data_IF_917335083414
#
_entry.id   IF_917335083414
#
_cell.length_a   1.000
_cell.length_b   1.000
_cell.length_c   1.000
_cell.angle_alpha   90.00
_cell.angle_beta   90.00
_cell.angle_gamma   90.00
#
_symmetry.space_group_name_H-M   'P 1'
#
loop_
_entity.id
_entity.type
_entity.pdbx_description
1 polymer ?
#
# COMPACT_ATOMS: atom_id res chain seq x y z
N UNK A 1 -6.65 17.21 2.68
CA UNK A 1 -5.53 16.98 3.72
C UNK A 1 -5.64 16.93 5.05
N UNK A 2 -4.95 16.07 5.89
CA UNK A 2 -5.63 15.93 6.97
C UNK A 2 -4.24 16.92 7.83
N UNK A 3 -4.55 18.00 8.95
CA UNK A 3 -3.81 18.42 9.71
C UNK A 3 -3.44 17.41 10.84
N UNK A 4 -2.53 15.72 11.13
CA UNK A 4 -2.16 15.23 11.93
C UNK A 4 -0.77 15.56 11.91
N UNK A 5 -0.13 15.50 13.45
CA UNK A 5 0.86 15.69 13.82
C UNK A 5 2.05 14.51 13.76
N UNK A 6 2.80 14.18 13.18
CA UNK A 6 3.99 13.00 13.52
C UNK A 6 3.76 12.23 14.55
N UNK A 7 3.26 13.24 15.71
CA UNK A 7 3.57 12.47 17.04
C UNK A 7 2.60 11.50 17.67
N UNK A 8 1.19 11.79 16.68
CA UNK A 8 0.10 11.21 16.89
C UNK A 8 0.36 9.51 15.97
N UNK A 9 0.88 9.10 14.80
CA UNK A 9 1.63 8.32 14.12
C UNK A 9 2.21 7.56 15.46
N UNK A 10 3.22 8.71 15.80
CA UNK A 10 4.25 7.72 16.72
C UNK A 10 3.55 7.03 18.12
N UNK A 11 2.92 7.69 18.47
CA UNK A 11 2.17 7.45 19.83
C UNK A 11 1.20 5.99 19.15
N UNK A 12 0.17 5.69 17.95
CA UNK A 12 -0.44 4.76 17.73
C UNK A 12 0.71 3.95 17.49
N UNK A 13 1.71 3.96 17.08
CA UNK A 13 2.54 2.46 17.16
C UNK A 13 2.72 2.04 18.03
N UNK A 14 2.61 2.42 19.12
CA UNK A 14 3.03 1.83 20.63
C UNK A 14 1.73 1.71 21.56
N UNK A 15 0.39 2.58 20.99
CA UNK A 15 -0.51 2.06 21.70
C UNK A 15 -1.54 1.97 20.57
N UNK A 16 -2.11 0.68 20.52
CA UNK A 16 -2.54 0.34 19.03
C UNK A 16 -3.87 0.45 18.85
N UNK A 17 -4.57 0.73 19.75
CA UNK A 17 -5.97 1.18 20.12
C UNK A 17 -6.31 2.53 19.75
N UNK A 18 -5.27 3.12 19.61
CA UNK A 18 -5.39 4.86 18.32
C UNK A 18 -5.27 4.48 17.27
N UNK A 19 -5.08 3.23 16.67
CA UNK A 19 -4.97 3.04 15.13
C UNK A 19 -6.44 3.13 14.92
N UNK A 20 -7.04 2.84 14.97
CA UNK A 20 -8.73 2.97 14.31
C UNK A 20 -9.14 4.91 14.33
N UNK A 21 -8.36 5.88 15.21
CA UNK A 21 -8.37 7.41 15.12
C UNK A 21 -7.80 7.76 14.18
N UNK A 22 -7.26 6.76 13.52
CA UNK A 22 -5.78 7.55 12.17
C UNK A 22 -7.39 7.47 10.72
N UNK A 23 -7.96 8.49 10.86
CA UNK A 23 -9.55 8.02 10.17
C UNK A 23 -8.66 8.09 8.35
N UNK A 24 -7.45 8.81 8.36
CA UNK A 24 -6.87 8.70 7.19
C UNK A 24 -6.44 7.36 6.81
N UNK A 25 -5.93 7.01 7.39
CA UNK A 25 -5.77 5.36 6.77
C UNK A 25 -6.84 4.85 6.46
N UNK A 26 -7.87 4.74 6.97
CA UNK A 26 -9.25 4.10 6.18
C UNK A 26 -9.78 4.86 4.94
N UNK A 27 -9.11 6.14 4.85
CA UNK A 27 -9.51 6.60 3.57
C UNK A 27 -8.44 6.22 2.36
N UNK A 28 -7.30 5.84 3.05
CA UNK A 28 -5.87 6.05 2.23
C UNK A 28 -6.56 4.82 0.88
N UNK A 29 -5.99 5.47 -0.29
CA UNK A 29 -6.20 4.14 -1.35
C UNK A 29 -5.01 3.13 -1.38
N UNK A 30 -3.26 3.88 -0.85
CA UNK A 30 -2.64 3.46 -0.30
C UNK A 30 -1.36 3.90 0.29
N UNK A 31 -0.85 2.94 0.94
CA UNK A 31 -0.26 3.02 2.82
C UNK A 31 1.09 2.63 2.02
N UNK A 32 1.98 3.61 2.28
CA UNK A 32 3.25 3.69 2.14
C UNK A 32 4.26 3.36 3.35
N UNK A 33 4.86 2.39 3.36
CA UNK A 33 6.21 2.25 4.35
C UNK A 33 7.69 2.04 3.84
N UNK A 34 8.12 2.87 4.54
CA UNK A 34 9.18 3.09 4.38
C UNK A 34 10.37 2.24 5.25
N UNK A 35 11.19 1.52 4.53
CA UNK A 35 12.15 0.41 4.47
C UNK A 35 13.63 1.54 4.40
N UNK A 36 14.14 1.05 5.30
CA UNK A 36 15.74 1.74 5.24
C UNK A 36 16.85 0.82 5.14
N UNK A 37 17.32 0.78 4.15
CA UNK A 37 18.58 -0.30 3.43
C UNK A 37 19.60 0.13 4.05
N UNK A 38 20.03 1.22 4.77
CA UNK A 38 21.28 1.43 5.43
C UNK A 38 20.98 0.93 7.07
N UNK A 39 19.99 0.46 7.78
CA UNK A 39 19.51 -0.03 8.81
C UNK A 39 19.59 -1.83 8.65
N UNK A 40 18.82 -1.97 6.88
CA UNK A 40 19.07 -3.07 6.71
C UNK A 40 20.47 -3.94 6.56
N UNK A 41 21.53 -3.28 5.88
CA UNK A 41 23.15 -3.31 5.93
C UNK A 41 23.62 -3.45 6.97
N UNK A 42 23.34 -2.98 8.14
CA UNK A 42 24.03 -2.97 9.79
C UNK A 42 23.85 -4.16 10.26
N UNK A 43 24.35 -5.43 9.95
CA UNK A 43 24.20 -6.23 10.99
C UNK A 43 23.51 -5.99 12.36
N UNK A 44 24.27 -5.34 13.37
CA UNK A 44 23.90 -4.96 14.43
C UNK A 44 22.50 -4.08 14.70
N UNK A 45 21.53 -3.80 13.90
CA UNK A 45 20.40 -3.12 13.88
C UNK A 45 19.45 -3.95 12.66
N UNK A 46 20.28 -5.00 11.71
CA UNK A 46 18.95 -5.67 10.85
C UNK A 46 17.99 -6.33 11.73
N UNK A 47 18.29 -7.40 12.47
CA UNK A 47 17.73 -8.17 13.25
C UNK A 47 16.46 -7.35 13.77
N UNK A 48 17.06 -6.32 14.79
CA UNK A 48 15.65 -6.02 15.13
C UNK A 48 14.95 -5.02 14.56
N UNK A 49 15.84 -4.20 13.62
CA UNK A 49 14.90 -3.63 12.46
C UNK A 49 13.73 -4.07 12.02
N UNK A 50 14.01 -5.53 11.01
CA UNK A 50 13.31 -6.11 10.12
C UNK A 50 12.09 -7.09 11.05
N UNK A 51 12.64 -7.22 12.05
CA UNK A 51 11.82 -7.62 13.40
C UNK A 51 10.51 -6.74 13.77
N UNK A 52 11.20 -5.23 13.64
CA UNK A 52 10.16 -4.28 14.18
C UNK A 52 9.32 -3.73 13.01
N UNK A 53 9.87 -4.02 11.77
CA UNK A 53 8.89 -3.42 10.46
C UNK A 53 8.02 -4.23 10.36
N UNK A 54 7.99 -5.25 10.38
CA UNK A 54 6.96 -6.53 10.04
C UNK A 54 5.60 -6.44 11.29
N UNK A 55 6.31 -6.18 12.33
CA UNK A 55 5.45 -5.94 13.75
C UNK A 55 4.54 -4.88 13.45
N UNK A 56 5.34 -3.28 12.89
CA UNK A 56 4.36 -2.25 12.34
C UNK A 56 2.94 -2.33 11.35
N UNK A 57 3.73 -3.40 10.03
CA UNK A 57 2.37 -3.46 9.35
C UNK A 57 1.85 -4.57 10.13
N UNK A 58 1.98 -5.65 10.51
CA UNK A 58 1.19 -6.90 11.77
C UNK A 58 -0.23 -5.38 12.83
N UNK A 59 -0.18 -5.02 13.16
CA UNK A 59 -0.37 -3.91 14.15
C UNK A 59 -1.50 -3.54 13.22
N UNK A 60 -1.21 -2.45 12.23
CA UNK A 60 -1.76 -1.87 11.30
C UNK A 60 -3.02 -2.47 10.67
N UNK A 61 -2.56 -3.95 10.73
CA UNK A 61 -3.76 -4.96 9.54
C UNK A 61 -4.35 -5.50 10.78
N UNK A 62 -3.86 -5.86 12.00
CA UNK A 62 -4.65 -6.40 13.37
C UNK A 62 -5.91 -5.42 13.37
N UNK A 63 -5.28 -4.02 13.68
CA UNK A 63 -5.95 -3.13 14.20
C UNK A 63 -7.17 -2.26 13.13
N UNK A 64 -6.97 -3.08 11.79
CA UNK A 64 -8.23 -2.65 10.80
C UNK A 64 -7.88 -1.35 10.35
N UNK A 65 -6.66 -1.23 10.24
CA UNK A 65 -5.78 0.22 9.24
C UNK A 65 -5.83 0.10 7.80
N UNK A 66 -5.90 -1.61 7.78
CA UNK A 66 -5.61 -2.05 6.03
C UNK A 66 -7.24 -2.95 5.75
N UNK A 67 -8.36 -2.92 6.84
CA UNK A 67 -9.21 -3.76 5.95
C UNK A 67 -9.92 -3.53 5.44
N UNK A 68 -9.84 -1.99 4.81
CA UNK A 68 -9.92 -1.47 3.27
C UNK A 68 -9.84 -2.09 1.85
N UNK A 69 -8.24 -3.14 2.19
CA UNK A 69 -7.64 -3.22 1.04
C UNK A 69 -7.02 -2.40 0.68
N UNK A 70 -5.89 -1.18 1.01
CA UNK A 70 -5.15 -0.29 0.62
C UNK A 70 -4.31 -1.38 -0.40
N UNK A 71 -3.65 -0.45 -1.50
CA UNK A 71 -2.97 -0.63 -1.86
C UNK A 71 -1.29 -0.89 -1.40
N UNK A 72 -0.37 -1.55 -0.44
CA UNK A 72 0.74 -1.57 0.55
C UNK A 72 2.02 -1.41 -0.51
N UNK A 73 2.41 -0.21 -0.39
CA UNK A 73 3.61 -0.08 -0.88
C UNK A 73 5.19 -0.12 0.43
N UNK A 74 5.93 -0.90 -0.08
CA UNK A 74 7.30 -0.40 0.52
C UNK A 74 8.21 -0.07 -0.03
N UNK A 75 8.77 1.51 0.14
CA UNK A 75 9.53 2.12 -0.05
C UNK A 75 11.28 2.27 0.33
N UNK A 76 11.90 1.06 -0.08
CA UNK A 76 13.06 0.43 0.54
C UNK A 76 14.25 2.05 -0.12
N UNK A 77 14.37 2.79 0.91
CA UNK A 77 15.50 3.92 0.50
C UNK A 77 16.87 3.89 1.19
N UNK A 78 17.56 4.73 0.78
CA UNK A 78 19.33 4.57 0.91
C UNK A 78 20.16 3.08 0.45
N UNK A 79 19.55 2.71 -0.93
CA UNK A 79 20.19 1.22 -0.88
C UNK A 79 22.00 2.19 -1.88
N UNK A 80 21.50 3.08 -2.22
CA UNK A 80 22.60 3.81 -3.11
C UNK A 80 24.01 4.04 -2.00
N UNK A 81 23.51 4.55 -0.62
CA UNK A 81 24.67 4.26 0.36
C UNK A 81 25.36 3.05 0.81
N UNK A 82 24.12 1.85 0.65
CA UNK A 82 25.21 0.49 0.85
C UNK A 82 25.63 0.02 -0.31
N UNK A 83 25.90 0.54 -1.73
CA UNK A 83 26.57 0.24 -2.56
C UNK A 83 28.00 0.57 -2.70
N UNK A 84 28.54 1.69 -1.97
CA UNK A 84 29.78 1.83 -1.99
C UNK A 84 30.59 0.72 -0.79
N UNK A 85 29.79 -0.05 -0.46
CA UNK A 85 30.65 -0.90 0.70
C UNK A 85 31.11 -2.57 -0.64
N UNK A 86 31.83 -2.67 0.15
CA UNK A 86 32.69 -4.22 -0.38
C UNK A 86 31.65 -5.20 -0.47
N UNK A 87 30.64 -5.29 0.45
CA UNK A 87 29.59 -6.28 0.43
C UNK A 87 28.18 -6.23 0.01
N UNK A 88 27.97 -4.85 -0.78
CA UNK A 88 27.24 -4.62 -1.72
C UNK A 88 26.27 -5.64 -2.39
N UNK A 89 26.70 -6.45 -2.78
CA UNK A 89 26.18 -7.94 -3.57
C UNK A 89 24.89 -8.56 -2.63
N UNK A 90 26.05 -9.21 -1.40
CA UNK A 90 24.97 -9.57 -0.52
C UNK A 90 24.64 -8.68 0.26
N UNK A 91 24.20 -8.01 0.40
CA UNK A 91 23.31 -6.31 0.59
C UNK A 91 22.18 -5.92 0.27
N UNK A 92 22.15 -6.21 -1.13
CA UNK A 92 21.20 -6.34 -2.12
C UNK A 92 20.63 -7.60 -1.83
N UNK A 93 21.45 -8.58 -1.93
CA UNK A 93 20.18 -10.20 -2.27
C UNK A 93 19.91 -9.86 -0.55
N UNK A 94 20.13 -9.58 0.41
CA UNK A 94 19.18 -9.60 1.52
C UNK A 94 18.27 -8.87 1.41
N UNK A 95 18.32 -7.22 0.85
CA UNK A 95 17.20 -6.65 0.99
C UNK A 95 16.14 -7.32 -0.22
N UNK A 96 16.67 -8.25 -1.19
CA UNK A 96 15.42 -8.44 -2.36
C UNK A 96 14.88 -9.82 -1.71
N UNK A 97 15.21 -10.69 -0.60
CA UNK A 97 15.39 -11.61 -0.21
C UNK A 97 14.20 -11.13 1.14
N UNK A 98 14.60 -10.36 1.85
CA UNK A 98 13.38 -9.30 2.77
C UNK A 98 12.10 -8.75 2.02
N UNK A 99 12.58 -8.29 0.92
CA UNK A 99 10.91 -7.65 0.46
C UNK A 99 10.21 -8.72 0.14
N UNK A 100 10.74 -10.09 -1.01
CA UNK A 100 10.43 -11.25 -1.18
C UNK A 100 9.23 -11.73 -0.05
N UNK A 101 10.20 -11.79 1.57
CA UNK A 101 9.47 -12.59 2.44
C UNK A 101 7.87 -11.73 2.90
N UNK A 102 8.75 -10.08 2.76
CA UNK A 102 6.96 -9.17 3.41
C UNK A 102 5.90 -9.18 2.01
N UNK A 103 6.23 -9.38 0.79
CA UNK A 103 5.30 -9.74 -0.19
C UNK A 103 4.48 -10.85 0.08
N UNK A 104 5.07 -12.24 0.01
CA UNK A 104 4.80 -13.77 0.48
C UNK A 104 4.01 -13.39 1.63
N UNK A 105 4.72 -12.98 3.09
CA UNK A 105 3.74 -13.09 3.80
C UNK A 105 2.04 -12.12 4.13
N UNK A 106 2.79 -11.46 3.31
CA UNK A 106 1.21 -10.06 3.55
C UNK A 106 0.58 -10.65 2.71
N UNK A 107 0.49 -11.08 1.36
CA UNK A 107 0.05 -11.67 -0.04
C UNK A 107 -1.27 -12.81 0.67
N UNK A 108 -0.39 -13.69 2.01
CA UNK A 108 -1.53 -14.87 2.66
C UNK A 108 -2.58 -13.97 3.45
N UNK A 109 -2.25 -12.35 3.68
CA UNK A 109 -3.07 -11.87 4.36
C UNK A 109 -4.31 -10.99 3.63
N UNK A 110 -4.32 -11.40 2.19
CA UNK A 110 -4.94 -10.59 1.07
C UNK A 110 -4.82 -9.59 0.80
N UNK A 111 -3.64 -9.35 1.51
CA UNK A 111 -3.17 -7.70 1.07
C UNK A 111 -1.93 -7.63 -0.24
N UNK A 112 -2.45 -6.84 -1.85
CA UNK A 112 -1.75 -6.00 -2.48
C UNK A 112 -0.50 -5.36 -1.65
N UNK A 113 0.62 -6.27 -1.84
CA UNK A 113 1.93 -5.87 -1.56
C UNK A 113 3.08 -5.36 -2.50
N UNK A 114 3.22 -4.29 -2.59
CA UNK A 114 4.41 -4.02 -3.65
C UNK A 114 5.61 -3.51 -3.71
N UNK A 115 7.06 -4.07 -3.83
CA UNK A 115 8.37 -3.27 -3.28
C UNK A 115 8.64 -2.19 -4.17
N UNK A 116 9.08 -0.64 -3.99
CA UNK A 116 10.18 -0.16 -4.86
C UNK A 116 11.18 0.21 -4.07
N UNK A 117 12.23 0.76 -4.92
CA UNK A 117 13.24 1.19 -4.55
C UNK A 117 13.57 2.46 -4.96
N UNK A 118 14.09 3.04 -3.80
CA UNK A 118 14.38 4.74 -4.09
C UNK A 118 15.43 5.29 -3.29
N UNK A 119 16.42 6.23 -4.32
CA UNK A 119 17.51 6.50 -3.73
C UNK A 119 17.18 7.69 -2.74
N UNK A 120 18.90 7.27 -1.54
CA UNK A 120 18.24 8.95 -0.48
C UNK A 120 18.56 9.76 -1.45
N UNK A 121 18.39 11.10 -0.11
CA UNK A 121 18.28 12.43 -0.76
C UNK A 121 20.40 12.63 -1.12
N UNK A 122 20.03 12.64 -2.22
CA UNK A 122 21.80 13.04 -2.63
C UNK A 122 22.48 14.40 -1.86
N UNK A 123 22.84 14.26 -1.00
CA UNK A 123 23.66 15.31 -0.20
C UNK A 123 24.74 16.28 -0.59
N UNK A 124 25.80 15.71 -1.32
CA UNK A 124 27.19 15.66 -2.21
C UNK A 124 26.82 15.84 -3.49
N UNK A 125 26.10 14.97 -4.66
CA UNK A 125 26.03 15.09 -5.94
C UNK A 125 25.09 14.62 -6.54
N UNK A 126 24.50 15.83 -6.71
CA UNK A 126 22.90 16.38 -7.41
C UNK A 126 22.74 15.36 -8.76
N UNK A 127 24.28 15.21 -9.42
CA UNK A 127 24.06 14.79 -11.04
C UNK A 127 23.61 13.00 -11.03
N UNK A 128 23.63 12.54 -9.51
CA UNK A 128 22.85 10.72 -9.67
C UNK A 128 21.72 11.06 -9.54
N UNK A 129 20.64 12.34 -9.39
CA UNK A 129 19.50 12.06 -9.67
C UNK A 129 18.35 11.06 -8.51
N UNK A 130 17.67 11.72 -8.21
CA UNK A 130 16.33 11.20 -7.16
C UNK A 130 15.78 9.77 -8.50
N UNK A 131 16.86 8.58 -8.31
CA UNK A 131 16.40 7.10 -8.53
C UNK A 131 15.26 6.84 -7.88
N UNK A 132 14.01 6.48 -8.81
CA UNK A 132 12.97 5.83 -8.49
C UNK A 132 11.74 6.88 -7.40
N UNK A 133 12.04 8.21 -7.52
CA UNK A 133 11.01 8.91 -7.03
C UNK A 133 10.79 10.00 -8.44
N UNK A 134 10.77 9.72 -9.76
CA UNK A 134 10.12 10.31 -10.71
C UNK A 134 8.80 8.92 -10.75
N UNK A 135 8.85 8.01 -10.78
CA UNK A 135 8.84 6.66 -11.00
C UNK A 135 7.72 6.77 -9.84
N UNK A 136 7.86 6.88 -8.70
CA UNK A 136 7.22 6.75 -8.04
C UNK A 136 6.17 7.83 -7.46
N UNK A 137 6.05 8.87 -7.93
CA UNK A 137 5.25 10.26 -7.84
C UNK A 137 4.43 9.98 -9.27
N UNK A 138 5.10 9.58 -10.57
CA UNK A 138 4.28 9.06 -11.54
C UNK A 138 3.10 7.88 -11.09
N UNK A 139 3.27 6.80 -10.71
CA UNK A 139 2.53 5.90 -9.39
C UNK A 139 1.35 6.58 -8.87
N UNK A 140 1.65 7.12 -8.12
CA UNK A 140 1.38 8.22 -7.33
C UNK A 140 0.12 8.96 -7.52
N UNK A 141 0.65 9.69 -8.86
CA UNK A 141 -0.19 10.69 -9.59
C UNK A 141 -1.00 9.95 -10.79
N UNK A 142 -1.04 8.58 -10.91
CA UNK A 142 -2.01 8.00 -11.88
C UNK A 142 -2.73 7.92 -11.73
N UNK A 143 -3.95 7.89 -12.82
CA UNK A 143 -5.78 8.19 -12.58
C UNK A 143 -5.79 6.82 -11.62
N UNK A 144 -6.97 6.80 -10.84
CA UNK A 144 -7.53 6.24 -10.30
C UNK A 144 -8.75 5.43 -10.89
N UNK A 145 -7.97 3.95 -11.38
CA UNK A 145 -9.41 3.37 -12.02
C UNK A 145 -10.13 3.27 -11.09
N UNK A 146 -11.46 4.26 -11.01
CA UNK A 146 -12.52 4.60 -9.93
C UNK A 146 -13.89 3.19 -10.65
N UNK A 147 -14.20 2.69 -9.74
CA UNK A 147 -15.42 1.83 -10.34
C UNK A 147 -16.31 2.52 -11.16
N UNK A 148 -16.82 1.79 -12.47
CA UNK A 148 -17.84 2.77 -13.03
C UNK A 148 -19.10 2.88 -11.73
N UNK A 149 -19.67 3.66 -11.89
CA UNK A 149 -21.15 4.33 -10.86
C UNK A 149 -22.01 3.65 -12.41
N UNK A 150 -22.03 3.88 -13.38
CA UNK A 150 -22.65 3.82 -14.32
C UNK A 150 -23.56 2.43 -14.16
N UNK A 151 -25.03 2.39 -13.89
CA UNK A 151 -25.57 1.02 -13.84
C UNK A 151 -25.05 0.09 -14.96
N UNK A 152 -24.82 -1.57 -14.54
CA UNK A 152 -24.04 -2.65 -15.45
C UNK A 152 -26.10 -2.67 -16.22
N UNK A 153 -25.44 -1.91 -17.94
CA UNK A 153 -26.86 -2.69 -18.60
C UNK A 153 -27.39 -3.90 -18.34
N UNK A 154 -28.43 -4.38 -17.84
CA UNK A 154 -29.10 -5.39 -18.33
C UNK A 154 -30.01 -5.81 -19.60
N UNK A 155 -29.39 -6.85 -20.20
CA UNK A 155 -29.49 -6.63 -21.45
C UNK A 155 -30.55 -7.24 -22.10
N UNK A 156 -31.50 -7.74 -20.54
CA UNK A 156 -33.16 -8.32 -20.94
C UNK A 156 -33.78 -8.76 -19.68
N UNK A 157 -33.92 -7.71 -19.16
CA UNK A 157 -34.91 -7.38 -18.01
C UNK A 157 -36.32 -6.14 -18.74
N UNK A 158 -37.15 -7.02 -18.92
CA UNK A 158 -38.48 -6.48 -19.09
C UNK A 158 -39.04 -5.18 -18.22
N UNK A 159 -38.75 -3.78 -19.16
CA UNK A 159 -38.93 -2.64 -18.60
C UNK A 159 -40.27 -2.73 -17.45
N UNK A 160 -40.20 -1.80 -16.52
CA UNK A 160 -40.91 -1.91 -15.35
C UNK A 160 -42.52 -1.78 -16.02
N UNK A 161 -42.65 -0.89 -17.20
CA UNK A 161 -43.56 -0.52 -17.77
C UNK A 161 -44.57 -1.95 -18.59
N UNK A 162 -43.09 -2.62 -18.82
CA UNK A 162 -44.03 -4.36 -19.65
C UNK A 162 -44.22 -4.91 -18.60
N UNK A 163 -44.18 -5.07 -17.38
CA UNK A 163 -44.38 -6.01 -16.58
C UNK A 163 -45.57 -5.41 -16.09
N UNK A 164 -46.02 -4.08 -16.40
CA UNK A 164 -47.53 -3.22 -15.67
C UNK A 164 -48.53 -4.05 -17.21
N UNK A 165 -47.84 -3.63 -18.16
CA UNK A 165 -48.74 -4.05 -19.33
C UNK A 165 -49.25 -5.64 -19.40
N UNK A 166 -48.21 -6.45 -19.10
CA UNK A 166 -48.21 -7.54 -18.80
C UNK A 166 -49.65 -8.26 -18.39
N UNK A 167 -49.73 -7.12 -16.96
CA UNK A 167 -50.54 -7.66 -15.82
C UNK A 167 -51.89 -7.14 -16.17
N UNK A 168 -52.11 -5.62 -17.32
CA UNK A 168 -53.17 -4.78 -17.63
C UNK A 168 -54.08 -5.99 -18.62
N UNK A 169 -53.66 -6.86 -19.77
CA UNK A 169 -53.91 -7.48 -20.08
C UNK A 169 -54.74 -8.50 -19.80
N UNK A 170 -55.94 -8.40 -19.07
CA UNK A 170 -56.95 -9.11 -18.53
C UNK A 170 -57.30 -10.65 -19.99
N UNK A 171 -57.40 -11.80 -19.10
CA UNK A 171 -57.69 -13.20 -20.18
C UNK A 171 -58.72 -13.10 -20.56
N UNK A 172 -58.63 -12.56 -21.84
CA UNK A 172 -59.52 -13.39 -23.27
C UNK A 172 -60.05 -14.50 -22.75
N UNK A 173 -61.03 -14.53 -22.19
CA UNK A 173 -61.90 -16.16 -21.80
C UNK A 173 -62.34 -16.71 -23.02
N UNK A 174 -62.10 -17.77 -23.96
CA UNK A 174 -63.29 -18.48 -24.69
C UNK A 174 -62.10 -20.07 -24.32
#
# INVERSE_FOLDING_TARGET
>A
MSDRSGEAYSFARTATELIPTLSELALAQRICFVLDGARLASIEQRTAYTRKFKQMIHALNDNGALAHRPVVEILSTKFDITTTRTDAEHQLNYLAEYERQIVEEFARKDLAVECFRVCALPKKDQAVGFVGLDETVRRWTAPLSLPSILPVALPTLPRQIDRILAKAEPLEQE
#
